data_IF_643856118545
#
_entry.id   IF_643856118545
#
_cell.length_a   1.000
_cell.length_b   1.000
_cell.length_c   1.000
_cell.angle_alpha   90.00
_cell.angle_beta   90.00
_cell.angle_gamma   90.00
#
_symmetry.space_group_name_H-M   'P 1'
#
loop_
_entity.id
_entity.type
_entity.pdbx_description
1 polymer ?
#
# COMPACT_ATOMS: atom_id res chain seq x y z
N UNK A 1 -7.95 -17.32 -2.88
CA UNK A 1 -6.54 -16.58 -3.54
C UNK A 1 -6.38 -15.30 -3.16
N UNK A 2 -5.31 -15.13 -2.51
CA UNK A 2 -4.68 -13.56 -2.48
C UNK A 2 -4.52 -12.84 -2.99
N UNK A 3 -5.05 -11.26 -2.89
CA UNK A 3 -4.58 -10.58 -3.88
C UNK A 3 -3.45 -9.42 -3.44
N UNK A 4 -2.95 -8.51 -4.42
CA UNK A 4 -1.93 -7.58 -4.02
C UNK A 4 -2.48 -6.32 -4.54
N UNK A 5 -2.81 -5.50 -3.45
CA UNK A 5 -3.52 -4.20 -4.20
C UNK A 5 -2.48 -2.83 -4.24
N UNK A 6 -2.39 -2.64 -5.10
CA UNK A 6 -1.30 -1.20 -5.60
C UNK A 6 -1.53 0.17 -5.83
N UNK A 7 -1.09 0.99 -4.29
CA UNK A 7 -1.85 2.28 -5.09
C UNK A 7 -0.13 3.18 -5.26
N UNK A 8 -0.09 3.73 -6.46
CA UNK A 8 0.49 4.56 -6.64
C UNK A 8 0.44 5.98 -6.90
N UNK A 9 1.25 6.44 -6.23
CA UNK A 9 1.37 8.07 -6.56
C UNK A 9 2.82 9.17 -6.28
N UNK A 10 2.61 10.23 -6.98
CA UNK A 10 3.50 11.28 -6.32
C UNK A 10 3.33 11.50 -5.13
N UNK A 11 4.65 11.99 -4.65
CA UNK A 11 4.05 13.07 -3.13
C UNK A 11 4.78 14.42 -3.57
N UNK A 12 4.31 15.41 -2.78
CA UNK A 12 5.42 16.69 -3.23
C UNK A 12 6.96 16.76 -2.73
N UNK A 13 7.22 17.22 -3.70
CA UNK A 13 9.05 17.23 -3.40
C UNK A 13 9.44 17.58 -1.95
N UNK A 14 10.19 16.98 -1.73
CA UNK A 14 10.82 17.12 -0.42
C UNK A 14 10.78 16.34 0.82
N UNK A 15 9.49 16.08 0.71
CA UNK A 15 8.62 15.53 1.88
C UNK A 15 8.39 13.64 2.06
N UNK A 16 9.60 12.79 1.47
CA UNK A 16 10.41 11.55 1.75
C UNK A 16 9.73 10.82 3.06
N UNK A 17 10.58 11.52 3.82
CA UNK A 17 10.91 11.32 5.30
C UNK A 17 9.56 11.79 6.10
N UNK A 18 8.96 12.40 5.69
CA UNK A 18 7.64 12.92 6.40
C UNK A 18 6.96 11.54 5.96
N UNK A 19 7.03 11.43 4.79
CA UNK A 19 6.01 10.75 4.11
C UNK A 19 5.90 9.53 4.77
N UNK A 20 7.02 8.74 4.69
CA UNK A 20 7.24 7.55 5.42
C UNK A 20 6.93 7.30 6.90
N UNK A 21 6.90 8.12 7.43
CA UNK A 21 6.81 8.52 8.93
C UNK A 21 4.94 8.43 8.88
N UNK A 22 4.44 9.15 7.79
CA UNK A 22 2.75 9.15 7.76
C UNK A 22 2.48 7.92 7.47
N UNK A 23 3.00 7.01 7.07
CA UNK A 23 3.10 5.82 6.46
C UNK A 23 2.91 4.85 7.48
N UNK A 24 3.89 4.89 8.20
CA UNK A 24 3.97 3.93 9.74
C UNK A 24 2.90 4.21 10.77
N UNK A 25 2.18 5.53 10.81
CA UNK A 25 0.99 5.69 11.20
C UNK A 25 -0.15 4.59 10.56
N UNK A 26 -0.24 4.70 9.57
CA UNK A 26 -1.42 4.21 8.99
C UNK A 26 -1.00 2.71 8.96
N UNK A 27 -0.08 1.84 8.48
CA UNK A 27 -0.02 0.81 9.04
C UNK A 27 -0.08 0.06 10.04
N UNK A 28 0.27 0.95 11.41
CA UNK A 28 -0.30 0.87 12.33
C UNK A 28 -1.83 0.51 12.80
N UNK A 29 -2.61 1.42 12.15
CA UNK A 29 -3.88 1.65 12.00
C UNK A 29 -4.45 0.34 11.36
N UNK A 30 -3.84 0.23 10.46
CA UNK A 30 -4.87 -1.44 9.25
C UNK A 30 -4.20 -2.34 9.75
N UNK A 31 -3.03 -2.76 10.58
CA UNK A 31 -2.95 -3.86 11.40
C UNK A 31 -3.78 -5.00 12.05
N UNK A 32 -4.14 -5.93 11.81
CA UNK A 32 -5.45 -6.51 12.50
C UNK A 32 -6.73 -6.58 11.68
N UNK A 33 -6.78 -5.70 10.34
CA UNK A 33 -8.07 -5.33 10.08
C UNK A 33 -8.03 -7.25 9.69
N UNK A 34 -9.56 -7.00 9.31
CA UNK A 34 -9.71 -8.81 9.04
C UNK A 34 -9.08 -9.12 7.10
N UNK A 35 -8.75 -10.04 6.58
CA UNK A 35 -7.93 -10.38 5.77
C UNK A 35 -7.05 -9.50 5.14
N UNK A 36 -6.41 -8.53 6.19
CA UNK A 36 -4.75 -7.86 6.31
C UNK A 36 -3.66 -8.43 6.49
N UNK A 37 -2.88 -9.05 5.17
CA UNK A 37 -1.58 -9.79 5.52
C UNK A 37 -0.51 -9.26 5.77
N UNK A 38 -0.34 -7.97 4.73
CA UNK A 38 0.82 -7.12 5.01
C UNK A 38 1.01 -6.14 4.08
N UNK A 39 1.91 -5.53 4.11
CA UNK A 39 1.90 -4.08 3.03
C UNK A 39 3.46 -4.13 3.07
N UNK A 40 3.79 -3.20 2.15
CA UNK A 40 5.06 -2.44 1.98
C UNK A 40 4.93 -1.35 1.50
N UNK A 41 5.68 -0.19 1.65
CA UNK A 41 6.10 1.19 0.68
C UNK A 41 7.17 0.85 0.06
N UNK A 42 7.07 0.89 -1.17
CA UNK A 42 7.91 1.18 -2.42
C UNK A 42 8.34 2.51 -2.65
N UNK A 43 9.53 2.40 -2.60
CA UNK A 43 10.09 3.67 -3.20
C UNK A 43 10.32 3.83 -4.65
N UNK A 44 10.10 4.47 -5.80
CA UNK A 44 10.87 4.36 -7.29
C UNK A 44 12.23 4.62 -7.42
N UNK A 45 12.80 3.43 -7.82
CA UNK A 45 14.59 3.69 -7.89
C UNK A 45 14.97 4.52 -8.52
N UNK A 46 14.45 5.33 -9.18
CA UNK A 46 15.30 7.08 -9.96
C UNK A 46 14.54 7.98 -9.36
N UNK A 47 13.09 7.90 -9.06
CA UNK A 47 12.10 9.51 -8.92
C UNK A 47 12.17 9.24 -7.20
N UNK A 48 12.58 9.81 -6.61
CA UNK A 48 12.45 9.54 -4.97
C UNK A 48 11.15 10.45 -4.80
N UNK A 49 10.49 10.93 -5.63
CA UNK A 49 9.20 11.47 -5.15
C UNK A 49 8.00 10.72 -5.37
N UNK A 50 8.45 9.48 -5.88
CA UNK A 50 7.25 8.63 -6.26
C UNK A 50 7.18 7.56 -5.90
N UNK A 51 5.72 7.21 -4.95
CA UNK A 51 5.67 5.68 -4.12
C UNK A 51 4.72 5.00 -4.41
N UNK A 52 4.78 3.41 -4.63
CA UNK A 52 3.71 2.83 -4.41
C UNK A 52 3.60 1.86 -3.32
N UNK A 53 2.14 2.17 -2.26
CA UNK A 53 1.73 1.29 -1.44
C UNK A 53 1.56 0.21 -1.81
N UNK A 54 1.73 -0.94 -1.40
CA UNK A 54 1.90 -2.75 -1.38
C UNK A 54 0.86 -3.31 -0.71
N UNK A 55 -0.33 -3.67 -0.74
CA UNK A 55 -1.37 -4.43 0.28
C UNK A 55 -1.15 -5.96 -0.44
N UNK A 56 -1.06 -6.56 1.04
CA UNK A 56 -1.45 -7.90 0.80
C UNK A 56 -2.73 -8.61 1.32
N UNK A 57 -3.41 -8.82 0.68
CA UNK A 57 -4.82 -9.16 1.29
C UNK A 57 -5.36 -10.42 1.20
N UNK A 58 -6.21 -10.82 1.94
CA UNK A 58 -6.81 -12.65 1.54
C UNK A 58 -7.66 -12.77 0.31
N UNK A 59 -8.37 -11.82 0.10
CA UNK A 59 -9.15 -11.53 -1.07
C UNK A 59 -9.70 -10.01 -1.44
N UNK A 60 -10.15 -9.95 -2.93
CA UNK A 60 -10.64 -8.74 -2.90
C UNK A 60 -11.76 -8.47 -2.30
N UNK A 61 -12.89 -9.40 -2.12
CA UNK A 61 -13.43 -8.66 -1.15
C UNK A 61 -13.53 -8.28 0.38
N UNK A 62 -12.25 -8.86 1.02
CA UNK A 62 -12.02 -8.15 2.15
C UNK A 62 -11.21 -7.16 1.94
N UNK A 63 -10.47 -7.09 1.31
CA UNK A 63 -10.21 -5.32 0.97
C UNK A 63 -11.16 -4.18 0.63
N UNK A 64 -11.82 -4.77 -0.47
CA UNK A 64 -12.93 -4.02 -0.87
C UNK A 64 -13.58 -3.38 0.83
N UNK A 65 -14.19 -4.73 1.57
CA UNK A 65 -15.07 -4.13 2.53
C UNK A 65 -13.97 -3.00 3.47
N UNK A 66 -12.96 -3.66 3.70
CA UNK A 66 -12.04 -2.19 4.37
C UNK A 66 -12.10 -0.83 3.43
N UNK A 67 -12.27 -0.62 2.27
CA UNK A 67 -11.66 0.13 1.63
C UNK A 67 -13.31 1.26 1.27
N UNK A 68 -14.05 0.05 1.71
CA UNK A 68 -15.70 0.98 1.77
C UNK A 68 -15.87 1.20 3.26
N UNK A 69 -15.44 0.87 3.97
CA UNK A 69 -15.79 0.97 5.78
C UNK A 69 -14.98 2.57 5.78
N UNK A 70 -16.00 2.90 6.83
CA UNK A 70 -15.60 4.71 7.68
C UNK A 70 -14.17 4.96 7.35
N UNK A 71 -13.93 3.60 8.40
CA UNK A 71 -12.36 3.43 9.26
C UNK A 71 -11.12 3.82 8.28
N UNK A 72 -11.78 3.16 7.09
CA UNK A 72 -10.62 3.13 5.98
C UNK A 72 -10.52 4.93 5.60
N UNK A 73 -11.38 5.84 5.49
CA UNK A 73 -10.99 7.11 5.53
C UNK A 73 -9.91 7.84 6.75
N UNK A 74 -10.78 7.34 8.11
CA UNK A 74 -9.83 8.05 8.81
C UNK A 74 -8.08 7.41 8.96
N UNK A 75 -8.19 6.03 8.88
CA UNK A 75 -6.86 5.53 8.96
C UNK A 75 -5.93 6.02 7.22
N UNK A 76 -6.49 6.50 6.60
CA UNK A 76 -5.48 6.87 5.47
C UNK A 76 -5.30 8.92 5.47
N UNK A 77 -6.38 9.38 6.59
CA UNK A 77 -5.78 11.03 6.60
C UNK A 77 -4.53 10.72 6.71
N UNK A 78 -3.50 10.77 7.41
CA UNK A 78 -1.96 11.10 7.66
C UNK A 78 -1.39 11.06 6.43
N UNK A 79 -1.61 10.59 5.57
CA UNK A 79 -1.21 10.18 3.72
C UNK A 79 -1.69 11.50 2.83
N UNK A 80 -3.10 11.76 3.22
CA UNK A 80 -3.61 13.22 2.21
C UNK A 80 -2.83 14.52 1.46
N UNK A 81 -2.00 14.99 3.12
CA UNK A 81 -1.44 16.19 2.66
C UNK A 81 -1.07 15.93 1.52
N UNK A 82 -0.18 14.95 1.47
CA UNK A 82 1.50 14.32 0.73
C UNK A 82 1.00 14.44 -0.38
N UNK A 83 -0.29 13.74 -1.43
CA UNK A 83 -0.45 13.60 -2.54
C UNK A 83 -0.13 14.90 -3.63
N UNK A 84 0.74 14.82 -4.58
CA UNK A 84 1.34 15.71 -5.32
C UNK A 84 0.35 14.80 -7.04
N UNK A 85 -0.61 14.93 -6.60
CA UNK A 85 -1.20 14.10 -8.32
C UNK A 85 -2.13 13.49 -8.03
N UNK A 86 -2.90 12.34 -9.20
CA UNK A 86 -3.70 11.70 -8.97
C UNK A 86 -2.75 10.13 -8.41
N UNK A 87 -4.12 9.38 -7.46
CA UNK A 87 -3.49 8.32 -6.93
C UNK A 87 -4.31 6.92 -7.64
N UNK A 88 -3.02 6.60 -7.82
CA UNK A 88 -3.99 5.66 -9.14
C UNK A 88 -3.80 4.00 -7.90
N UNK A 89 -4.88 2.91 -7.91
CA UNK A 89 -5.29 2.16 -7.26
C UNK A 89 -5.46 0.90 -7.84
N UNK A 90 -4.83 -0.54 -8.14
CA UNK A 90 -5.10 -1.58 -8.93
C UNK A 90 -4.92 -2.57 -8.01
N UNK A 91 -5.96 -3.47 -8.18
CA UNK A 91 -5.74 -4.89 -7.21
C UNK A 91 -5.34 -5.91 -8.91
N UNK A 92 -4.42 -6.72 -7.91
CA UNK A 92 -3.62 -7.86 -8.97
C UNK A 92 -4.25 -9.08 -7.71
N UNK A 93 -4.99 -10.06 -8.78
CA UNK A 93 -4.82 -11.25 -8.31
C UNK A 93 -3.54 -12.32 -8.57
N UNK A 94 -3.31 -13.17 -7.90
CA UNK A 94 -2.10 -13.57 -8.46
C UNK A 94 -2.29 -14.97 -9.16
N UNK A 95 -1.86 -14.67 -10.26
CA UNK A 95 -2.78 -15.59 -11.64
C UNK A 95 -0.96 -16.80 -11.27
N UNK A 96 0.04 -16.46 -10.87
CA UNK A 96 0.94 -18.14 -10.99
C UNK A 96 1.75 -17.57 -9.71
N UNK A 97 1.78 -18.46 -8.41
CA UNK A 97 2.66 -18.12 -7.15
C UNK A 97 3.66 -18.99 -7.10
N UNK A 98 4.91 -19.22 -7.07
CA UNK A 98 5.82 -20.02 -7.00
C UNK A 98 6.95 -19.11 -6.14
N UNK A 99 7.31 -20.01 -5.01
CA UNK A 99 8.36 -19.92 -4.28
C UNK A 99 9.43 -19.41 -5.05
N UNK A 100 10.53 -18.56 -4.45
CA UNK A 100 11.61 -18.85 -4.86
C UNK A 100 12.52 -19.85 -4.42
N UNK A 101 13.65 -20.10 -5.06
CA UNK A 101 14.67 -21.77 -4.87
C UNK A 101 15.34 -21.12 -4.02
N UNK A 102 15.00 -20.31 -3.32
CA UNK A 102 16.20 -19.64 -2.47
C UNK A 102 17.78 -19.61 -3.02
N UNK A 103 17.30 -19.24 -4.54
CA UNK A 103 19.07 -18.80 -5.30
C UNK A 103 19.42 -17.84 -4.31
N UNK A 104 20.55 -18.15 -4.05
CA UNK A 104 21.43 -17.75 -3.53
C UNK A 104 21.85 -17.76 -4.14
N UNK A 105 22.73 -16.46 -4.76
CA UNK A 105 24.08 -17.00 -5.35
C UNK A 105 25.19 -17.37 -4.82
#
# INVERSE_FOLDING_TARGET
>A
MSVYVMVSARIKPGTSKEFERAFEEVRAKVGGTPGHLGEQLLRHSEDPDRYTLLGHWESTEKFLAWEDAPIHRENTVPLRPFWAGPVERVIHEIAVDRAGTGARP
#
